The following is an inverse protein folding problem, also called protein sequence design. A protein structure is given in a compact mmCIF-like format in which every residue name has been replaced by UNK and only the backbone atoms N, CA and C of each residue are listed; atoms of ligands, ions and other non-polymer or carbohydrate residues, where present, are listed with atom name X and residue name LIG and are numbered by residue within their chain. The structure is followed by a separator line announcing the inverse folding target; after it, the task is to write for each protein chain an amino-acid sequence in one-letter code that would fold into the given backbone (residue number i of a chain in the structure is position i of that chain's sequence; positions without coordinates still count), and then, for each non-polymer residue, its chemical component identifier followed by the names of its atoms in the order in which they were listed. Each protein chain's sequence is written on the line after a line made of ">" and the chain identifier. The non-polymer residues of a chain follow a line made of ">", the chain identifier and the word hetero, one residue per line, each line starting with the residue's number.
data_IF_716947264243
#
_entry.id   IF_716947264243
#
_cell.length_a   1.000
_cell.length_b   1.000
_cell.length_c   1.000
_cell.angle_alpha   90.00
_cell.angle_beta   90.00
_cell.angle_gamma   90.00
#
_symmetry.space_group_name_H-M   'P 1'
#
loop_
_entity.id
_entity.type
_entity.pdbx_description
1 polymer ?
#
# COMPACT_ATOMS: atom_id res chain seq x y z
N UNK A 1 3.86 -43.47 35.34
CA UNK A 1 3.95 -41.82 34.50
C UNK A 1 5.03 -41.38 34.67
N UNK A 2 5.49 -40.20 33.96
CA UNK A 2 4.98 -39.69 33.21
C UNK A 2 5.49 -39.69 31.52
N UNK A 3 4.88 -39.12 30.66
CA UNK A 3 5.66 -38.68 29.16
C UNK A 3 6.50 -37.39 29.69
N UNK A 4 7.28 -37.11 29.46
CA UNK A 4 7.77 -35.21 28.86
C UNK A 4 7.03 -34.65 28.33
N UNK A 5 6.54 -33.46 28.75
CA UNK A 5 5.81 -32.30 27.89
C UNK A 5 6.80 -32.06 26.55
N UNK A 6 5.63 -31.83 25.88
CA UNK A 6 5.40 -30.05 24.86
C UNK A 6 6.74 -29.41 24.49
N UNK A 7 7.42 -29.43 24.08
CA UNK A 7 8.08 -28.14 22.89
C UNK A 7 7.68 -28.23 21.81
N UNK A 8 6.88 -26.80 22.06
CA UNK A 8 6.87 -26.24 21.02
C UNK A 8 7.41 -24.64 21.08
N UNK A 9 8.75 -24.44 19.90
CA UNK A 9 9.03 -23.47 19.66
C UNK A 9 8.42 -22.27 19.18
N UNK A 10 6.80 -21.62 20.08
CA UNK A 10 6.26 -20.80 19.67
C UNK A 10 6.92 -19.53 19.97
N UNK A 11 8.09 -19.19 19.94
CA UNK A 11 8.70 -18.15 20.28
C UNK A 11 9.76 -17.37 19.02
N UNK A 12 9.12 -16.96 18.44
CA UNK A 12 10.06 -15.95 17.89
C UNK A 12 9.29 -15.18 17.38
N UNK A 13 9.43 -14.18 18.35
CA UNK A 13 9.23 -12.65 18.55
C UNK A 13 9.14 -12.01 16.97
N UNK A 14 8.00 -11.68 16.84
CA UNK A 14 7.25 -10.64 16.00
C UNK A 14 7.53 -9.08 17.29
N UNK A 15 8.69 -9.00 16.42
CA UNK A 15 9.32 -7.53 16.82
C UNK A 15 7.89 -6.22 16.95
N UNK A 16 7.91 -5.40 17.65
CA UNK A 16 6.94 -4.39 17.42
C UNK A 16 7.93 -3.26 16.84
N UNK A 17 7.56 -3.36 15.14
CA UNK A 17 7.44 -1.79 14.12
C UNK A 17 6.66 -1.54 15.20
N UNK A 18 6.61 -0.30 15.85
CA UNK A 18 5.77 0.64 16.41
C UNK A 18 5.67 1.53 14.47
N UNK A 19 3.90 1.21 14.81
CA UNK A 19 3.16 1.61 13.62
C UNK A 19 3.34 3.06 12.86
N UNK A 20 4.21 2.81 11.76
CA UNK A 20 3.57 3.98 10.81
C UNK A 20 1.98 4.18 10.76
N UNK A 21 1.95 5.39 10.65
CA UNK A 21 0.35 5.99 10.18
C UNK A 21 0.10 5.63 8.80
N UNK A 22 -0.42 5.35 8.71
CA UNK A 22 -0.59 4.79 6.43
C UNK A 22 -0.23 5.71 5.91
N UNK A 23 -1.53 6.73 6.37
CA UNK A 23 -1.48 8.51 5.93
C UNK A 23 0.28 9.14 5.21
N UNK A 24 1.18 8.41 6.25
CA UNK A 24 3.00 8.70 6.02
C UNK A 24 3.65 8.31 5.13
N UNK A 25 2.80 6.57 4.85
CA UNK A 25 3.77 6.15 4.19
C UNK A 25 4.37 6.15 2.11
N UNK A 26 5.24 6.37 1.81
CA UNK A 26 5.29 6.22 0.53
C UNK A 26 4.62 4.94 -0.09
N UNK A 27 4.25 5.16 -1.31
CA UNK A 27 3.41 3.99 -2.22
C UNK A 27 4.24 2.37 -1.74
N UNK A 28 5.46 2.77 -2.62
CA UNK A 28 5.93 1.38 -2.16
C UNK A 28 6.37 0.75 -1.20
N UNK A 29 6.11 1.78 0.28
CA UNK A 29 6.05 1.01 1.23
C UNK A 29 4.75 0.45 1.95
N UNK A 30 3.67 1.66 1.33
CA UNK A 30 2.43 1.13 1.95
C UNK A 30 1.88 -0.48 0.95
N UNK A 31 2.57 -0.38 0.11
CA UNK A 31 2.16 -1.89 -0.78
C UNK A 31 2.70 -3.05 -0.80
N UNK A 32 4.41 -2.69 0.32
CA UNK A 32 5.23 -3.85 0.29
C UNK A 32 4.45 -4.11 1.78
N UNK A 33 4.00 -3.45 2.82
CA UNK A 33 3.33 -3.80 3.63
C UNK A 33 1.86 -4.65 3.48
N UNK A 34 1.57 -3.77 2.46
CA UNK A 34 -0.18 -5.02 1.97
C UNK A 34 0.21 -6.44 1.60
N UNK A 35 1.35 -6.12 0.97
CA UNK A 35 1.88 -7.65 0.21
C UNK A 35 1.69 -8.66 1.52
N UNK A 36 2.55 -7.87 2.78
CA UNK A 36 3.51 -9.30 3.61
C UNK A 36 1.88 -9.49 4.83
N UNK A 37 0.53 -8.18 4.36
CA UNK A 37 -0.48 -8.76 5.07
C UNK A 37 -1.30 -9.79 4.04
N UNK A 38 -1.31 -9.57 3.03
CA UNK A 38 -1.80 -10.39 2.28
C UNK A 38 -1.49 -12.57 2.36
N UNK A 39 0.00 -12.30 2.59
CA UNK A 39 0.64 -13.11 2.60
C UNK A 39 0.54 -13.93 4.06
N UNK A 40 0.58 -13.37 4.83
CA UNK A 40 0.45 -13.49 6.41
C UNK A 40 -1.32 -14.22 6.54
N UNK A 41 -2.28 -13.39 6.17
CA UNK A 41 -3.66 -14.20 5.80
C UNK A 41 -3.81 -15.43 4.91
N UNK A 42 -2.78 -15.33 3.80
CA UNK A 42 -3.04 -16.69 3.08
C UNK A 42 -2.15 -17.90 3.58
N UNK A 43 -1.56 -17.60 4.45
CA UNK A 43 -1.24 -18.77 5.63
C UNK A 43 -1.97 -19.21 6.65
N UNK A 44 -3.43 -19.17 6.42
CA UNK A 44 -4.54 -19.86 7.24
C UNK A 44 -4.39 -19.88 8.43
N UNK A 45 -3.27 -19.45 9.46
CA UNK A 45 -3.19 -19.85 10.88
C UNK A 45 -3.55 -18.61 11.70
N UNK A 46 -3.92 -17.54 11.04
CA UNK A 46 -3.86 -16.24 11.46
C UNK A 46 -4.94 -17.02 12.71
N UNK A 47 -5.24 -16.31 14.24
CA UNK A 47 -6.34 -15.96 14.84
C UNK A 47 -7.03 -15.21 14.62
N UNK A 48 -8.63 -15.76 14.76
CA UNK A 48 -9.88 -14.51 14.32
C UNK A 48 -9.32 -13.21 14.85
N UNK A 49 -8.88 -12.60 15.83
CA UNK A 49 -8.24 -11.07 15.95
C UNK A 49 -7.69 -10.35 15.40
N UNK A 50 -6.37 -11.48 15.33
CA UNK A 50 -5.35 -10.92 14.32
C UNK A 50 -5.96 -10.83 12.79
N UNK A 51 -6.31 -11.72 12.36
CA UNK A 51 -7.61 -11.70 10.85
C UNK A 51 -7.92 -10.36 10.80
N UNK A 52 -8.73 -10.42 11.74
CA UNK A 52 -9.53 -8.88 11.34
C UNK A 52 -8.85 -7.44 11.90
N UNK A 53 -7.47 -7.48 12.63
CA UNK A 53 -6.53 -7.03 12.45
C UNK A 53 -5.65 -6.12 11.24
N UNK A 54 -5.39 -7.76 10.80
CA UNK A 54 -4.91 -7.87 8.99
C UNK A 54 -5.66 -7.03 8.44
N UNK A 55 -7.12 -7.54 8.63
CA UNK A 55 -7.95 -6.93 7.48
C UNK A 55 -7.97 -5.14 7.44
N UNK A 56 -8.13 -4.80 8.85
CA UNK A 56 -8.66 -3.74 8.77
C UNK A 56 -7.43 -2.71 7.96
N UNK A 57 -6.05 -3.10 8.50
CA UNK A 57 -4.67 -2.41 8.41
C UNK A 57 -4.51 -2.58 6.74
N UNK A 58 -5.31 -3.90 5.75
CA UNK A 58 -4.85 -3.87 4.69
C UNK A 58 -5.80 -3.23 4.07
N UNK A 59 -6.80 -3.11 4.29
CA UNK A 59 -8.04 -1.90 3.98
C UNK A 59 -7.45 -0.37 4.17
N UNK A 60 -6.95 -0.11 4.67
CA UNK A 60 -6.15 1.44 5.17
C UNK A 60 -5.44 1.60 4.08
N UNK A 61 -4.23 0.42 4.04
CA UNK A 61 -3.24 0.21 2.98
C UNK A 61 -3.32 0.71 1.09
N UNK A 62 -4.47 -0.44 1.44
CA UNK A 62 -4.95 -0.38 -0.30
C UNK A 62 -5.93 1.24 -0.33
N UNK A 63 -6.44 1.86 -0.14
CA UNK A 63 -7.03 2.80 0.10
C UNK A 63 -5.96 4.00 -0.18
N UNK A 64 -4.94 4.14 0.76
CA UNK A 64 -3.86 5.34 0.84
C UNK A 64 -3.13 4.91 -0.26
N UNK A 65 -2.73 3.53 -1.20
CA UNK A 65 -2.69 2.72 -2.48
C UNK A 65 -2.97 3.39 -3.81
N UNK A 66 -4.19 3.45 -3.60
CA UNK A 66 -5.65 4.08 -4.45
C UNK A 66 -5.26 5.75 -4.57
N UNK A 67 -5.06 6.31 -3.57
CA UNK A 67 -5.10 7.82 -3.47
C UNK A 67 -3.87 8.00 -4.17
N UNK A 68 -2.83 7.62 -3.60
CA UNK A 68 -1.51 7.99 -4.43
C UNK A 68 -1.42 7.80 -6.01
N UNK A 69 -2.06 7.15 -6.15
CA UNK A 69 -2.11 6.68 -7.57
C UNK A 69 -3.23 7.62 -8.38
N UNK A 70 -4.12 8.30 -8.07
CA UNK A 70 -4.99 8.62 -8.21
C UNK A 70 -4.78 10.24 -7.87
N UNK A 71 -3.93 10.90 -7.12
CA UNK A 71 -2.66 11.97 -7.24
C UNK A 71 -1.81 12.26 -8.19
N UNK A 72 -1.30 10.75 -8.64
CA UNK A 72 -0.75 10.70 -9.62
C UNK A 72 -0.72 11.11 -10.89
N UNK A 73 -2.12 10.19 -11.23
CA UNK A 73 -2.88 10.50 -12.66
C UNK A 73 -3.29 11.73 -12.87
N UNK A 74 -3.94 12.28 -11.93
CA UNK A 74 -4.25 14.12 -11.91
C UNK A 74 -3.16 14.86 -12.17
N UNK A 75 -2.23 14.53 -11.75
CA UNK A 75 -0.79 15.45 -11.58
C UNK A 75 -0.34 15.03 -13.50
N UNK A 76 -0.27 13.69 -14.23
CA UNK A 76 -0.07 13.93 -15.66
C UNK A 76 -1.12 14.43 -16.00
N UNK A 77 -2.27 14.11 -15.90
CA UNK A 77 -3.53 14.94 -16.70
C UNK A 77 -3.20 16.53 -16.58
N UNK A 78 -2.82 16.95 -15.75
CA UNK A 78 -2.54 18.50 -15.47
C UNK A 78 -1.27 18.77 -16.64
N UNK A 79 -0.28 17.93 -16.67
CA UNK A 79 1.04 18.20 -17.62
C UNK A 79 0.68 18.26 -18.49
N UNK A 80 -0.42 17.03 -19.08
CA UNK A 80 -0.93 16.96 -20.50
C UNK A 80 -1.43 18.06 -21.21
N UNK A 81 -2.54 18.99 -20.20
CA UNK A 81 -3.54 19.51 -20.17
C UNK A 81 -2.41 20.76 -20.14
N UNK A 82 -1.93 21.12 -19.99
CA UNK A 82 -0.86 22.49 -19.86
C UNK A 82 0.18 22.34 -20.80
N UNK A 83 0.61 21.29 -21.57
CA UNK A 83 1.95 21.06 -22.68
C UNK A 83 0.96 21.13 -23.93
N UNK A 84 -0.08 20.86 -24.38
CA UNK A 84 -0.89 21.21 -25.14
C UNK A 84 -1.41 22.34 -25.50
N UNK A 85 -0.87 23.40 -25.67
CA UNK A 85 -1.40 24.59 -26.48
C UNK A 85 -1.05 24.21 -27.50
N UNK A 86 -2.03 23.83 -28.79
CA UNK A 86 -1.97 23.93 -29.63
C UNK A 86 -0.89 25.05 -30.51
N UNK A 87 0.34 24.90 -31.05
CA UNK A 87 0.52 25.87 -31.56
C UNK A 87 0.24 26.52 -32.58
N UNK A 88 -0.43 27.82 -32.23
CA UNK A 88 -1.15 28.38 -33.12
C UNK A 88 -0.05 29.52 -33.78
N UNK A 89 0.72 29.41 -34.60
CA UNK A 89 1.84 30.55 -35.00
C UNK A 89 0.69 31.93 -35.49
N UNK A 90 1.05 32.40 -34.88
CA UNK A 90 0.41 34.04 -35.30
C UNK A 90 1.37 34.51 -36.30
N UNK A 91 0.69 34.92 -36.77
CA UNK A 91 0.88 36.04 -37.78
C UNK A 91 1.92 35.38 -39.16
N UNK A 92 1.32 34.45 -40.08
CA UNK A 92 1.22 34.12 -41.67
C UNK A 92 0.55 34.60 -42.73
N UNK A 93 0.25 35.97 -43.21
CA UNK A 93 -0.38 36.59 -44.04
C UNK A 93 1.10 36.35 -44.97
N UNK A 94 0.16 35.39 -46.06
CA UNK A 94 1.18 35.60 -47.27
C UNK A 94 -0.44 34.91 -48.97
N UNK A 95 -1.30 35.81 -48.82
CA UNK A 95 -1.43 36.23 -50.45
C UNK A 95 -2.26 34.96 -50.77
#
# INVERSE_FOLDING_TARGET
>A
MPRPKSEHPADTALSGKAGVAVGELKFEAALAELEQIVQNMEGGRLPLEESLAAYRRGSELLQHCQQQLGDAERQIQILENGTLRDFEPDGGVAR
#
